data_IF_252977233860
#
_entry.id   IF_252977233860
#
_cell.length_a   1.000
_cell.length_b   1.000
_cell.length_c   1.000
_cell.angle_alpha   90.00
_cell.angle_beta   90.00
_cell.angle_gamma   90.00
#
_symmetry.space_group_name_H-M   'P 1'
#
loop_
_entity.id
_entity.type
_entity.pdbx_description
1 polymer ?
#
# COMPACT_ATOMS: atom_id res chain seq x y z
N UNK A 1 -42.71 -21.54 37.39
CA UNK A 1 -41.99 -22.77 36.91
C UNK A 1 -42.36 -22.76 35.63
N UNK A 2 -41.51 -22.93 34.51
CA UNK A 2 -41.59 -23.59 33.22
C UNK A 2 -40.32 -23.10 32.12
N UNK A 3 -39.27 -23.73 32.17
CA UNK A 3 -37.98 -23.56 31.35
C UNK A 3 -38.48 -23.56 29.88
N UNK A 4 -38.20 -22.70 28.86
CA UNK A 4 -38.19 -23.24 27.58
C UNK A 4 -36.95 -23.16 26.94
N UNK A 5 -35.87 -24.38 26.80
CA UNK A 5 -34.85 -23.98 26.19
C UNK A 5 -35.61 -24.39 24.85
N UNK A 6 -34.74 -23.56 23.67
CA UNK A 6 -34.73 -24.25 22.22
C UNK A 6 -33.36 -23.76 22.10
N UNK A 7 -32.49 -24.73 21.70
CA UNK A 7 -31.16 -24.44 20.89
C UNK A 7 -31.12 -25.57 19.57
N UNK A 8 -30.26 -24.64 19.23
CA UNK A 8 -29.43 -25.33 17.63
C UNK A 8 -29.96 -24.72 16.89
N UNK A 9 -30.02 -24.00 15.68
CA UNK A 9 -28.56 -24.50 14.72
C UNK A 9 -28.34 -23.55 13.56
N UNK A 10 -26.62 -23.44 13.60
CA UNK A 10 -26.12 -23.26 12.41
C UNK A 10 -26.86 -21.97 12.04
N UNK A 11 -26.10 -20.97 11.45
CA UNK A 11 -25.35 -20.21 10.26
C UNK A 11 -23.72 -19.87 10.66
N UNK A 12 -23.22 -20.57 10.73
CA UNK A 12 -21.85 -20.60 10.17
C UNK A 12 -21.43 -20.58 8.79
N UNK A 13 -22.24 -19.34 8.47
CA UNK A 13 -21.86 -18.92 6.55
C UNK A 13 -20.14 -18.14 6.78
N UNK A 14 -19.22 -19.11 6.41
CA UNK A 14 -18.11 -18.20 6.12
C UNK A 14 -17.86 -17.04 5.56
N UNK A 15 -18.17 -15.97 6.34
CA UNK A 15 -17.62 -14.86 5.76
C UNK A 15 -16.19 -15.06 5.16
N UNK A 16 -15.66 -15.60 4.37
CA UNK A 16 -13.95 -15.14 4.21
C UNK A 16 -14.38 -14.10 3.19
N UNK A 17 -14.95 -12.54 3.87
CA UNK A 17 -14.56 -11.62 3.40
C UNK A 17 -13.47 -11.48 3.99
N UNK A 18 -12.66 -10.64 2.16
CA UNK A 18 -11.25 -10.44 2.15
C UNK A 18 -11.62 -9.16 3.36
N UNK A 19 -10.86 -9.71 4.46
CA UNK A 19 -10.39 -8.40 5.46
C UNK A 19 -9.90 -7.37 5.09
N UNK A 20 -10.30 -6.22 4.13
CA UNK A 20 -9.73 -5.03 3.45
C UNK A 20 -9.90 -3.60 4.18
N UNK A 21 -9.05 -2.69 4.49
CA UNK A 21 -9.02 -1.92 4.75
C UNK A 21 -8.92 -0.63 3.84
N UNK A 22 -9.60 0.27 4.06
CA UNK A 22 -9.48 1.46 2.81
C UNK A 22 -8.64 2.70 3.64
N UNK A 23 -7.93 3.32 2.98
CA UNK A 23 -7.49 4.64 3.71
C UNK A 23 -7.76 5.45 2.72
N UNK A 24 -8.32 6.85 2.46
CA UNK A 24 -8.43 7.85 1.63
C UNK A 24 -7.86 8.81 2.31
N UNK A 25 -6.35 9.40 0.99
CA UNK A 25 -5.13 10.16 1.29
C UNK A 25 -6.45 11.53 1.29
N UNK A 26 -5.46 12.64 2.05
CA UNK A 26 -6.29 14.41 1.68
C UNK A 26 -6.35 15.13 0.61
N UNK A 27 -7.02 15.76 0.42
CA UNK A 27 -6.31 16.33 -0.61
C UNK A 27 -5.09 17.63 -0.24
N UNK A 28 -4.50 17.42 0.45
CA UNK A 28 -3.57 18.27 0.78
C UNK A 28 -2.30 17.18 1.38
N UNK A 29 -1.98 16.23 0.34
CA UNK A 29 -0.91 15.39 0.72
C UNK A 29 0.52 15.48 0.77
N UNK A 30 0.71 16.66 1.65
CA UNK A 30 2.13 17.32 1.69
C UNK A 30 2.55 16.80 3.34
N UNK A 31 4.08 17.43 3.21
CA UNK A 31 5.06 17.48 4.95
C UNK A 31 4.16 17.38 6.24
N UNK A 32 2.77 18.51 6.45
CA UNK A 32 2.06 18.93 6.96
C UNK A 32 0.95 17.69 7.56
N UNK A 33 0.76 16.80 6.69
CA UNK A 33 -0.45 15.69 6.72
C UNK A 33 0.39 14.75 7.07
N UNK A 34 1.14 14.53 5.97
CA UNK A 34 1.99 12.57 6.15
C UNK A 34 1.87 12.16 7.10
N UNK A 35 2.36 12.84 7.96
CA UNK A 35 2.78 11.72 9.32
C UNK A 35 1.12 10.93 9.98
N UNK A 36 0.20 12.43 9.97
CA UNK A 36 -1.21 11.43 10.09
C UNK A 36 -1.40 10.29 9.31
N UNK A 37 -1.38 10.75 7.87
CA UNK A 37 -1.49 9.65 6.77
C UNK A 37 -0.93 8.24 7.20
N UNK A 38 0.45 8.42 7.66
CA UNK A 38 1.34 7.48 8.12
C UNK A 38 0.92 6.57 8.93
N UNK A 39 0.15 7.35 9.88
CA UNK A 39 -0.30 6.85 10.88
C UNK A 39 -1.34 5.97 10.46
N UNK A 40 -2.42 6.52 9.83
CA UNK A 40 -3.51 5.93 9.20
C UNK A 40 -3.21 4.23 8.31
N UNK A 41 -1.91 4.60 7.67
CA UNK A 41 -1.98 3.35 7.14
C UNK A 41 -1.16 2.37 7.81
N UNK A 42 -0.51 2.91 8.99
CA UNK A 42 -0.35 1.91 10.05
C UNK A 42 -0.81 1.01 10.58
N UNK A 43 -1.95 1.53 11.14
CA UNK A 43 -3.79 1.08 11.63
C UNK A 43 -4.09 0.42 10.75
N UNK A 44 -4.18 0.26 9.67
CA UNK A 44 -4.62 -0.10 8.46
C UNK A 44 -4.05 -1.57 8.18
N UNK A 45 -3.12 -1.76 8.56
CA UNK A 45 -1.51 -2.78 8.47
C UNK A 45 -2.04 -3.68 9.31
N UNK A 46 -1.98 -2.80 10.38
CA UNK A 46 -2.48 -4.31 11.90
C UNK A 46 -3.78 -4.64 11.72
N UNK A 47 -4.73 -3.68 11.30
CA UNK A 47 -6.17 -4.50 11.26
C UNK A 47 -6.38 -5.12 9.89
N UNK A 48 -5.64 -5.38 8.75
CA UNK A 48 -5.82 -6.14 8.03
C UNK A 48 -4.30 -6.44 6.97
N UNK A 49 -4.87 -7.38 6.38
CA UNK A 49 -3.35 -8.01 5.29
C UNK A 49 -3.82 -7.26 3.85
N UNK A 50 -5.04 -6.66 3.78
CA UNK A 50 -4.64 -5.73 2.46
C UNK A 50 -5.14 -4.36 3.02
N UNK A 51 -4.59 -3.63 2.52
CA UNK A 51 -5.19 -2.08 2.34
C UNK A 51 -4.86 -1.43 0.55
N UNK A 52 -6.52 -0.48 0.90
CA UNK A 52 -6.68 0.05 -0.81
C UNK A 52 -6.34 1.69 -0.17
N UNK A 53 -5.51 2.78 -0.71
CA UNK A 53 -5.08 3.61 -0.82
C UNK A 53 -5.44 4.17 -1.77
N UNK A 54 -6.84 5.32 -1.24
CA UNK A 54 -7.65 6.12 -2.42
C UNK A 54 -6.34 7.20 -3.00
N UNK A 55 -6.66 7.54 -4.07
CA UNK A 55 -5.41 8.73 -4.43
C UNK A 55 -6.37 10.20 -5.41
N UNK A 56 -7.89 9.60 -5.27
CA UNK A 56 -8.54 10.74 -6.17
C UNK A 56 -8.75 11.95 -5.69
N UNK A 57 -9.03 11.83 -4.35
CA UNK A 57 -9.07 13.48 -3.39
C UNK A 57 -7.78 14.32 -3.64
N UNK A 58 -6.36 13.62 -4.01
CA UNK A 58 -5.21 14.66 -3.94
C UNK A 58 -5.14 16.03 -4.73
N UNK A 59 -5.07 17.32 -3.84
CA UNK A 59 -4.83 18.45 -5.23
C UNK A 59 -3.76 18.95 -4.97
N UNK A 60 -2.98 18.65 -3.78
CA UNK A 60 -1.88 18.67 -3.48
C UNK A 60 -0.70 17.92 -2.93
N UNK A 61 0.29 17.65 -3.63
CA UNK A 61 1.49 16.89 -3.31
C UNK A 61 2.71 17.47 -3.04
N UNK A 62 3.71 17.07 -2.38
CA UNK A 62 4.94 17.41 -2.02
C UNK A 62 5.76 15.73 -2.06
N UNK A 63 7.17 16.15 -2.15
CA UNK A 63 8.16 15.21 -2.33
C UNK A 63 7.49 14.07 -0.79
N UNK A 64 7.70 14.62 0.50
CA UNK A 64 7.19 13.93 1.58
C UNK A 64 6.09 12.78 1.62
N UNK A 65 4.82 13.49 0.73
CA UNK A 65 3.85 12.76 0.29
C UNK A 65 4.07 11.61 -0.84
N UNK A 66 4.80 11.74 -1.62
CA UNK A 66 5.50 11.00 -2.62
C UNK A 66 6.52 9.96 -1.98
N UNK A 67 7.26 9.61 -0.46
CA UNK A 67 7.72 9.36 -0.30
C UNK A 67 6.96 8.30 0.42
N UNK A 68 6.11 9.23 1.20
CA UNK A 68 5.22 8.17 2.15
C UNK A 68 4.37 6.90 0.90
N UNK A 69 4.08 6.77 -0.29
CA UNK A 69 3.41 6.29 -0.72
C UNK A 69 4.49 4.76 -1.15
N UNK A 70 5.82 5.27 -1.81
CA UNK A 70 6.90 4.35 -1.89
C UNK A 70 7.29 3.79 -0.51
N UNK A 71 7.01 4.07 0.45
CA UNK A 71 7.13 3.60 1.86
C UNK A 71 6.47 2.76 2.27
N UNK A 72 5.25 3.11 1.97
CA UNK A 72 4.04 2.41 2.59
C UNK A 72 4.07 1.02 1.10
N UNK A 73 4.32 0.93 -0.08
CA UNK A 73 4.09 -0.09 -0.61
C UNK A 73 5.72 -1.30 -0.11
N UNK A 74 6.38 -0.47 0.33
CA UNK A 74 7.95 -1.30 0.47
C UNK A 74 7.56 -1.81 1.83
N UNK A 75 7.30 -0.97 2.58
CA UNK A 75 6.10 -1.87 4.15
C UNK A 75 5.49 -2.49 3.89
N UNK A 76 4.17 -2.73 3.19
CA UNK A 76 3.26 -3.54 2.62
C UNK A 76 4.27 -4.96 2.14
N UNK A 77 5.06 -4.85 1.41
CA UNK A 77 5.62 -6.31 1.05
C UNK A 77 7.14 -6.42 2.38
N UNK A 78 7.48 -6.10 3.38
CA UNK A 78 8.12 -6.11 4.17
C UNK A 78 7.15 -7.23 5.40
N UNK A 79 5.68 -6.54 5.19
CA UNK A 79 5.16 -7.30 5.94
C UNK A 79 4.42 -8.25 5.75
N UNK A 80 4.61 -8.79 4.54
CA UNK A 80 3.83 -9.65 3.78
C UNK A 80 2.21 -9.90 3.68
N UNK A 81 2.36 -8.00 3.55
CA UNK A 81 0.79 -7.07 3.10
C UNK A 81 0.61 -7.03 1.91
N UNK A 82 -0.51 -6.87 1.60
CA UNK A 82 -1.13 -5.82 0.26
C UNK A 82 -1.33 -4.88 0.34
N UNK A 83 -0.67 -3.91 -0.36
CA UNK A 83 -1.10 -2.44 -0.76
C UNK A 83 -1.51 -1.62 -2.06
N UNK A 84 -2.80 -2.28 -2.27
CA UNK A 84 -3.42 -1.31 -3.42
C UNK A 84 -3.67 0.03 -3.78
N UNK A 85 -3.23 0.47 -5.06
CA UNK A 85 -4.21 1.96 -5.41
C UNK A 85 -5.63 1.64 -5.29
N UNK A 86 -6.01 2.58 -5.63
CA UNK A 86 -7.22 2.83 -5.93
C UNK A 86 -7.91 4.16 -6.51
N UNK A 87 -8.85 5.03 -7.20
CA UNK A 87 -9.49 5.63 -8.23
C UNK A 87 -8.29 6.43 -9.01
N UNK A 88 -8.43 7.34 -9.76
CA UNK A 88 -7.78 8.24 -10.88
C UNK A 88 -6.75 8.85 -10.04
N UNK A 89 -5.85 8.77 -11.04
CA UNK A 89 -4.66 9.80 -10.23
C UNK A 89 -4.70 11.43 -10.73
N UNK A 90 -4.88 12.39 -9.94
CA UNK A 90 -4.90 13.60 -10.19
C UNK A 90 -3.82 14.13 -10.75
N UNK A 91 -4.05 15.09 -11.47
CA UNK A 91 -2.81 16.04 -12.81
C UNK A 91 -1.58 16.17 -11.21
N UNK A 92 -2.16 16.68 -10.48
CA UNK A 92 -1.44 17.23 -9.46
C UNK A 92 -0.19 16.09 -9.00
N UNK A 93 -0.66 15.00 -8.47
CA UNK A 93 0.15 13.93 -8.44
C UNK A 93 0.44 13.42 -9.40
N UNK A 94 0.20 13.29 -10.28
CA UNK A 94 1.07 12.67 -11.93
C UNK A 94 1.97 13.72 -11.74
N UNK A 95 1.63 15.31 -12.09
CA UNK A 95 2.92 16.20 -12.43
C UNK A 95 4.37 16.08 -11.72
N UNK A 96 3.50 16.10 -9.82
CA UNK A 96 4.38 16.00 -8.54
C UNK A 96 6.08 14.88 -9.09
N UNK A 97 5.41 13.68 -9.66
CA UNK A 97 5.86 12.20 -9.83
C UNK A 97 6.56 12.28 -10.80
N UNK A 98 6.01 13.12 -12.30
CA UNK A 98 7.39 13.29 -13.31
C UNK A 98 8.13 14.50 -12.90
N UNK A 99 8.21 15.28 -11.99
CA UNK A 99 8.95 16.35 -12.02
C UNK A 99 9.83 16.24 -11.19
N UNK A 100 9.46 15.41 -9.84
CA UNK A 100 10.38 14.68 -9.03
C UNK A 100 11.35 13.56 -9.25
N UNK A 101 11.68 13.20 -10.95
CA UNK A 101 11.93 12.15 -11.64
C UNK A 101 11.17 10.38 -10.95
N UNK A 102 10.62 10.56 -10.48
CA UNK A 102 9.93 8.93 -10.33
C UNK A 102 9.24 8.39 -11.27
N UNK A 103 8.86 9.14 -12.23
CA UNK A 103 8.29 8.90 -13.56
C UNK A 103 8.85 9.69 -14.89
N UNK A 104 8.53 8.82 -16.23
CA UNK A 104 9.19 9.71 -17.17
C UNK A 104 7.56 10.15 -17.73
N UNK A 105 6.39 9.16 -17.58
CA UNK A 105 5.58 9.84 -18.30
C UNK A 105 4.62 9.81 -17.00
N UNK A 106 3.38 10.95 -16.87
CA UNK A 106 2.04 10.92 -15.81
C UNK A 106 0.96 9.30 -16.18
N UNK A 107 1.13 8.74 -15.27
CA UNK A 107 0.41 7.51 -14.90
C UNK A 107 -0.75 8.22 -14.68
N UNK A 108 -1.99 7.23 -15.55
CA UNK A 108 -3.17 7.27 -16.02
C UNK A 108 -3.92 6.86 -15.46
N UNK A 109 -4.02 6.23 -14.33
CA UNK A 109 -4.44 5.72 -13.34
C UNK A 109 -4.10 4.61 -12.08
N UNK A 110 -4.53 4.51 -11.04
CA UNK A 110 -4.28 3.30 -9.71
C UNK A 110 -3.54 2.33 -10.33
N UNK A 111 -3.55 1.53 -11.05
CA UNK A 111 -2.58 0.16 -11.49
C UNK A 111 -1.40 0.92 -12.14
N UNK A 112 -1.33 1.57 -13.17
CA UNK A 112 0.11 2.17 -13.57
C UNK A 112 1.03 2.73 -12.51
N UNK A 113 0.05 3.60 -11.67
CA UNK A 113 0.89 4.21 -10.67
C UNK A 113 1.64 3.46 -9.44
N UNK A 114 0.56 2.01 -9.09
CA UNK A 114 0.62 0.98 -8.39
C UNK A 114 2.25 -0.29 -8.62
N UNK A 115 2.37 -0.09 -10.15
CA UNK A 115 3.17 -0.66 -10.75
C UNK A 115 4.79 0.05 -11.06
N UNK A 116 4.70 1.34 -10.83
CA UNK A 116 5.62 2.13 -10.76
C UNK A 116 6.44 2.09 -9.21
N UNK A 117 5.49 1.85 -8.49
CA UNK A 117 6.00 1.82 -7.06
C UNK A 117 6.74 0.37 -6.42
N UNK A 118 6.43 -0.64 -7.17
CA UNK A 118 6.71 -1.47 -7.28
C UNK A 118 8.16 -1.94 -7.80
N UNK A 119 8.23 -1.66 -8.73
CA UNK A 119 9.72 -0.98 -9.67
C UNK A 119 10.68 -0.68 -8.62
N UNK A 120 10.14 0.09 -7.55
CA UNK A 120 11.34 0.72 -6.45
C UNK A 120 11.91 -0.53 -5.79
N UNK A 121 10.45 -1.23 -4.98
CA UNK A 121 10.15 -2.50 -4.41
C UNK A 121 11.03 -3.42 -4.36
N UNK A 122 10.87 -4.36 -5.48
CA UNK A 122 11.73 -5.08 -5.92
C UNK A 122 13.33 -5.20 -6.38
N UNK A 123 13.83 -4.08 -6.36
CA UNK A 123 15.20 -3.76 -6.42
C UNK A 123 16.09 -4.35 -5.38
N UNK A 124 15.66 -4.07 -3.86
CA UNK A 124 15.90 -4.90 -2.89
C UNK A 124 16.55 -5.93 -2.64
N UNK A 125 15.44 -6.60 -3.14
CA UNK A 125 16.07 -8.28 -3.30
C UNK A 125 17.32 -8.82 -3.96
N UNK A 126 17.80 -8.11 -4.96
CA UNK A 126 18.79 -8.34 -6.23
C UNK A 126 20.24 -8.51 -5.47
N UNK A 127 20.39 -8.11 -4.22
CA UNK A 127 21.56 -8.16 -3.32
C UNK A 127 22.01 -9.19 -1.96
N UNK A 128 20.95 -10.05 -1.98
CA UNK A 128 21.49 -11.42 -1.07
C UNK A 128 21.80 -12.55 -1.62
N UNK A 129 22.38 -12.83 -2.74
CA UNK A 129 22.26 -13.79 -3.28
C UNK A 129 23.70 -14.29 -4.38
N UNK A 130 24.55 -13.98 -4.10
CA UNK A 130 25.83 -14.48 -4.80
C UNK A 130 27.25 -14.29 -4.05
N UNK A 131 26.83 -15.21 -3.17
CA UNK A 131 28.82 -15.61 -2.44
C UNK A 131 28.69 -16.86 -2.37
N UNK A 132 28.26 -17.61 -3.01
CA UNK A 132 28.96 -19.01 -2.83
C UNK A 132 29.34 -19.77 -4.38
N UNK A 133 30.38 -19.81 -4.58
CA UNK A 133 31.68 -20.80 -3.77
C UNK A 133 32.34 -21.82 -4.49
N UNK A 134 33.16 -21.05 -5.50
CA UNK A 134 34.37 -22.16 -5.93
C UNK A 134 35.43 -21.30 -5.85
N UNK A 135 36.74 -21.38 -5.96
CA UNK A 135 36.84 -22.86 -6.31
C UNK A 135 38.81 -23.06 -5.58
N UNK A 136 38.66 -24.15 -4.94
CA UNK A 136 39.97 -24.59 -4.75
C UNK A 136 41.39 -24.28 -6.17
N UNK A 137 42.14 -23.67 -5.38
CA UNK A 137 43.30 -23.82 -6.49
C UNK A 137 44.85 -24.49 -5.48
N UNK A 138 45.20 -25.49 -5.67
CA UNK A 138 46.36 -26.57 -5.14
C UNK A 138 47.49 -26.03 -4.92
#
# INVERSE_FOLDING_TARGET
>A
MARKKETRKSDAAASSGLDMRVVSLPPSFTVERVASVRNDILEAFQASSTVLLSVSQVERVDLAGIHLLYSAKREAVRRGHTLLLSGDVPEALGSALVTGGFCVDVPRGAPELEALLLEFAGRDKAKTGDSSGEEDRG
#
